data_IF_346374850164
#
_entry.id   IF_346374850164
#
_cell.length_a   1.000
_cell.length_b   1.000
_cell.length_c   1.000
_cell.angle_alpha   90.00
_cell.angle_beta   90.00
_cell.angle_gamma   90.00
#
_symmetry.space_group_name_H-M   'P 1'
#
loop_
_entity.id
_entity.type
_entity.pdbx_description
1 polymer ?
#
# COMPACT_ATOMS: atom_id res chain seq x y z
N UNK A 1 -25.77 11.72 -31.35
CA UNK A 1 -26.34 10.25 -31.15
C UNK A 1 -25.03 10.01 -29.60
N UNK A 2 -26.40 9.78 -29.03
CA UNK A 2 -25.88 9.41 -27.05
C UNK A 2 -26.24 7.61 -27.25
N UNK A 3 -25.83 7.18 -26.32
CA UNK A 3 -25.88 5.70 -26.17
C UNK A 3 -24.21 4.86 -26.16
N UNK A 4 -23.41 4.26 -25.07
CA UNK A 4 -22.89 3.16 -24.75
C UNK A 4 -22.48 2.74 -23.61
N UNK A 5 -23.04 3.68 -22.45
CA UNK A 5 -22.38 3.60 -21.33
C UNK A 5 -23.24 2.78 -20.28
N UNK A 6 -24.44 3.17 -20.35
CA UNK A 6 -25.66 2.32 -19.74
C UNK A 6 -26.23 1.13 -19.77
N UNK A 7 -25.98 0.61 -21.39
CA UNK A 7 -26.53 -0.22 -22.07
C UNK A 7 -26.19 -1.37 -21.54
N UNK A 8 -24.90 -1.86 -21.26
CA UNK A 8 -24.17 -2.89 -21.19
C UNK A 8 -23.92 -3.60 -19.55
N UNK A 9 -24.42 -2.52 -18.62
CA UNK A 9 -24.74 -3.51 -17.46
C UNK A 9 -25.80 -4.49 -16.96
N UNK A 10 -26.58 -4.23 -17.83
CA UNK A 10 -27.62 -5.61 -17.58
C UNK A 10 -27.39 -6.65 -18.16
N UNK A 11 -26.26 -6.53 -19.11
CA UNK A 11 -25.83 -7.74 -20.06
C UNK A 11 -25.29 -8.21 -19.38
N UNK A 12 -23.77 -7.39 -18.51
CA UNK A 12 -22.89 -7.81 -17.97
C UNK A 12 -22.95 -8.97 -16.48
N UNK A 13 -24.27 -7.94 -15.99
CA UNK A 13 -24.96 -8.78 -14.68
C UNK A 13 -25.56 -10.09 -15.27
N UNK A 14 -26.22 -9.91 -16.47
CA UNK A 14 -27.15 -11.57 -16.90
C UNK A 14 -25.75 -12.34 -17.10
N UNK A 15 -24.26 -11.77 -17.60
CA UNK A 15 -23.60 -12.88 -18.23
C UNK A 15 -22.98 -13.33 -16.67
N UNK A 16 -22.55 -12.79 -15.86
CA UNK A 16 -22.61 -12.77 -14.47
C UNK A 16 -23.27 -13.95 -13.85
N UNK A 17 -24.49 -13.75 -13.75
CA UNK A 17 -25.35 -14.77 -13.36
C UNK A 17 -25.56 -16.16 -14.09
N UNK A 18 -25.31 -16.18 -15.06
CA UNK A 18 -24.98 -17.43 -15.69
C UNK A 18 -23.55 -17.95 -15.05
N UNK A 19 -21.93 -17.19 -14.97
CA UNK A 19 -21.20 -17.51 -15.00
C UNK A 19 -21.47 -18.16 -13.72
N UNK A 20 -22.04 -17.15 -12.63
CA UNK A 20 -22.15 -18.07 -11.30
C UNK A 20 -23.11 -19.23 -11.10
N UNK A 21 -24.00 -19.62 -11.84
CA UNK A 21 -24.62 -20.93 -12.32
C UNK A 21 -23.47 -22.09 -12.71
N UNK A 22 -23.00 -21.58 -13.62
CA UNK A 22 -22.44 -22.75 -14.60
C UNK A 22 -21.06 -21.69 -15.44
N UNK A 23 -19.85 -21.84 -15.10
CA UNK A 23 -19.01 -20.89 -15.84
C UNK A 23 -18.56 -21.69 -16.84
N UNK A 24 -19.22 -22.79 -17.83
CA UNK A 24 -19.24 -23.27 -18.77
C UNK A 24 -20.18 -22.58 -20.24
N UNK A 25 -21.28 -22.17 -18.96
CA UNK A 25 -22.54 -21.38 -20.07
C UNK A 25 -22.19 -19.99 -20.69
N UNK A 26 -20.91 -19.57 -20.75
CA UNK A 26 -20.79 -17.94 -20.52
C UNK A 26 -18.78 -18.66 -21.61
N UNK A 27 -18.54 -17.46 -22.66
CA UNK A 27 -17.49 -17.66 -23.35
C UNK A 27 -16.62 -17.69 -22.53
N UNK A 28 -15.51 -17.95 -23.19
CA UNK A 28 -13.87 -18.31 -22.28
C UNK A 28 -13.65 -17.11 -21.54
N UNK A 29 -13.76 -15.93 -22.33
CA UNK A 29 -13.34 -14.60 -22.60
C UNK A 29 -13.92 -13.84 -21.43
N UNK A 30 -15.25 -14.05 -21.37
CA UNK A 30 -15.82 -14.44 -20.24
C UNK A 30 -15.94 -14.50 -18.63
N UNK A 31 -15.38 -16.00 -18.92
CA UNK A 31 -14.99 -16.89 -17.85
C UNK A 31 -13.73 -16.47 -17.21
N UNK A 32 -12.65 -15.79 -18.34
CA UNK A 32 -11.55 -15.48 -18.05
C UNK A 32 -11.20 -13.68 -17.28
N UNK A 33 -12.09 -13.03 -17.67
CA UNK A 33 -12.35 -11.72 -17.16
C UNK A 33 -13.38 -12.24 -16.35
N UNK A 34 -14.33 -13.07 -15.75
CA UNK A 34 -14.90 -12.66 -14.07
C UNK A 34 -13.98 -13.59 -13.11
N UNK A 35 -13.13 -14.43 -13.52
CA UNK A 35 -11.85 -15.25 -13.04
C UNK A 35 -11.21 -14.29 -12.31
N UNK A 36 -10.78 -13.44 -13.05
CA UNK A 36 -9.58 -12.72 -12.73
C UNK A 36 -10.20 -11.29 -11.57
N UNK A 37 -11.33 -10.77 -12.16
CA UNK A 37 -12.14 -9.96 -11.09
C UNK A 37 -12.46 -10.70 -9.77
N UNK A 38 -12.95 -11.79 -9.55
CA UNK A 38 -12.85 -12.92 -8.08
C UNK A 38 -11.41 -12.76 -8.05
N UNK A 39 -10.44 -13.12 -8.10
CA UNK A 39 -9.37 -13.28 -7.60
C UNK A 39 -8.44 -12.26 -7.36
N UNK A 40 -9.19 -11.16 -7.46
CA UNK A 40 -8.68 -9.67 -7.58
C UNK A 40 -9.63 -9.55 -6.06
N UNK A 41 -10.56 -9.82 -5.89
CA UNK A 41 -11.51 -9.19 -4.78
C UNK A 41 -11.32 -10.14 -3.81
N UNK A 42 -11.00 -11.51 -4.09
CA UNK A 42 -10.40 -12.23 -2.72
C UNK A 42 -9.11 -11.86 -2.72
N UNK A 43 -8.22 -11.24 -3.06
CA UNK A 43 -7.20 -10.45 -2.75
C UNK A 43 -7.25 -9.15 -1.86
N UNK A 44 -8.52 -8.49 -2.42
CA UNK A 44 -8.49 -7.51 -1.35
C UNK A 44 -9.33 -7.11 -0.24
N UNK A 45 -9.85 -9.01 0.47
CA UNK A 45 -10.25 -8.87 1.59
C UNK A 45 -9.73 -9.17 3.00
N UNK A 46 -8.34 -8.67 2.77
CA UNK A 46 -7.18 -8.55 3.56
C UNK A 46 -6.56 -7.04 3.94
N UNK A 47 -7.45 -6.06 3.10
CA UNK A 47 -7.54 -4.85 3.58
C UNK A 47 -8.50 -4.62 4.77
N UNK A 48 -7.81 -4.56 5.73
CA UNK A 48 -8.52 -4.15 7.42
C UNK A 48 -8.69 -2.41 7.11
N UNK A 49 -9.43 -1.79 6.56
CA UNK A 49 -9.35 -0.12 6.49
C UNK A 49 -10.14 0.45 8.03
N UNK A 50 -9.22 -0.21 9.08
CA UNK A 50 -9.62 0.66 10.44
C UNK A 50 -8.89 1.38 10.07
N UNK A 51 -9.25 3.06 9.71
CA UNK A 51 -8.50 4.07 9.65
C UNK A 51 -8.69 4.96 11.63
N UNK A 52 -7.43 4.13 12.16
CA UNK A 52 -7.38 4.54 13.19
C UNK A 52 -6.72 5.96 12.65
N UNK A 53 -7.16 7.26 13.83
CA UNK A 53 -7.16 9.02 13.64
C UNK A 53 -5.21 8.24 13.85
N UNK A 54 -5.19 8.09 15.28
CA UNK A 54 -3.65 7.96 15.65
C UNK A 54 -2.91 7.20 14.35
N UNK A 55 -3.46 5.78 13.55
CA UNK A 55 -2.26 4.91 12.65
C UNK A 55 -2.24 6.02 11.49
N UNK A 56 -3.22 6.80 10.82
CA UNK A 56 -3.03 7.63 10.06
C UNK A 56 -2.07 9.05 10.14
N UNK A 57 -2.04 9.14 11.64
CA UNK A 57 -0.79 10.48 11.72
C UNK A 57 0.62 10.00 11.62
N UNK A 58 0.03 8.80 12.39
CA UNK A 58 1.91 8.23 12.61
C UNK A 58 2.50 7.49 11.48
N UNK A 59 1.36 7.50 10.55
CA UNK A 59 2.16 6.75 9.15
C UNK A 59 2.31 8.20 8.63
N UNK A 60 1.58 9.10 8.50
CA UNK A 60 2.42 10.23 7.95
C UNK A 60 3.54 11.34 8.36
N UNK A 61 3.97 10.57 9.78
CA UNK A 61 5.48 10.81 10.60
C UNK A 61 6.13 10.18 10.13
N UNK A 62 6.04 8.66 9.73
CA UNK A 62 7.29 7.96 9.27
C UNK A 62 7.81 8.09 7.94
N UNK A 63 6.81 8.76 7.28
CA UNK A 63 7.20 9.31 5.64
C UNK A 63 7.42 10.39 5.56
N UNK A 64 7.23 11.21 6.98
CA UNK A 64 7.96 12.78 6.67
C UNK A 64 9.34 12.46 7.14
N UNK A 65 9.71 11.62 8.15
CA UNK A 65 11.13 10.85 8.62
C UNK A 65 12.10 10.45 7.33
N UNK A 66 11.13 9.00 6.72
CA UNK A 66 11.67 8.64 5.69
C UNK A 66 12.28 9.55 4.42
N UNK A 67 11.51 11.05 3.86
CA UNK A 67 11.84 11.57 3.36
C UNK A 67 13.09 12.18 3.57
N UNK A 68 12.77 12.42 4.89
CA UNK A 68 13.77 13.77 5.06
C UNK A 68 15.31 12.80 5.58
N UNK A 69 15.57 11.66 5.86
CA UNK A 69 16.67 10.63 5.50
C UNK A 69 17.07 10.50 3.89
N UNK A 70 16.12 10.60 3.05
CA UNK A 70 16.40 10.82 1.64
C UNK A 70 16.89 11.78 0.94
N UNK A 71 16.71 13.35 1.39
CA UNK A 71 17.33 14.32 1.54
C UNK A 71 18.71 14.70 2.02
N UNK A 72 18.61 14.52 3.45
CA UNK A 72 19.85 14.58 4.44
C UNK A 72 20.14 13.56 4.65
N UNK A 73 19.95 12.02 4.65
CA UNK A 73 20.76 10.56 4.97
C UNK A 73 22.35 10.87 4.78
N UNK A 74 22.81 11.56 3.88
CA UNK A 74 24.33 11.81 3.68
C UNK A 74 24.69 12.38 4.92
N UNK A 75 24.30 13.12 5.80
CA UNK A 75 25.07 13.82 6.99
C UNK A 75 25.94 12.48 7.96
N UNK A 76 24.47 11.59 8.09
CA UNK A 76 24.75 10.56 9.06
C UNK A 76 25.69 9.30 8.16
N UNK A 77 26.08 9.56 6.86
CA UNK A 77 27.09 8.15 6.41
C UNK A 77 28.28 8.28 6.94
N UNK A 78 28.71 7.52 7.36
CA UNK A 78 30.01 7.26 7.37
C UNK A 78 31.32 6.76 6.21
N UNK A 79 31.55 8.11 5.96
CA UNK A 79 32.62 8.51 4.41
C UNK A 79 33.62 8.85 4.69
N UNK A 80 33.93 8.95 6.10
CA UNK A 80 35.16 9.33 6.43
C UNK A 80 36.45 8.24 7.22
N UNK A 81 37.37 7.59 6.55
CA UNK A 81 37.83 6.45 7.32
C UNK A 81 38.25 6.80 8.46
N UNK A 82 38.85 7.75 8.72
CA UNK A 82 40.05 8.54 9.60
C UNK A 82 38.97 8.67 10.60
N UNK A 83 37.64 9.64 10.83
CA UNK A 83 36.86 10.02 11.80
C UNK A 83 35.88 8.68 12.49
N UNK A 84 35.37 8.92 13.61
CA UNK A 84 34.72 8.29 14.09
C UNK A 84 33.39 8.67 13.30
N UNK A 85 32.53 7.52 12.75
CA UNK A 85 30.88 7.58 12.38
C UNK A 85 30.01 8.92 13.22
N UNK A 86 29.52 9.47 12.73
CA UNK A 86 28.42 10.20 13.30
C UNK A 86 26.96 9.61 13.59
N UNK A 87 26.44 9.14 14.60
CA UNK A 87 25.56 8.82 15.16
C UNK A 87 24.00 9.13 15.44
N UNK A 88 23.92 10.05 15.37
CA UNK A 88 22.60 11.29 15.48
C UNK A 88 22.81 12.38 14.70
N UNK A 89 21.80 12.78 14.06
CA UNK A 89 21.78 14.22 13.86
C UNK A 89 20.03 15.10 13.65
N UNK A 90 20.18 16.02 15.09
CA UNK A 90 18.57 16.31 14.91
C UNK A 90 17.65 16.76 14.25
N UNK A 91 18.26 16.59 12.95
CA UNK A 91 16.78 16.85 11.79
C UNK A 91 16.66 15.70 11.07
N UNK A 92 17.25 14.10 11.79
CA UNK A 92 17.08 12.99 11.18
C UNK A 92 16.67 12.01 12.34
N UNK A 93 16.60 12.43 13.70
CA UNK A 93 16.16 12.26 15.14
C UNK A 93 14.76 11.85 14.92
N UNK A 94 13.59 10.47 15.24
CA UNK A 94 12.50 10.25 15.40
C UNK A 94 11.89 11.20 16.19
N UNK A 95 12.41 11.41 17.03
CA UNK A 95 11.52 12.47 18.34
C UNK A 95 11.66 13.56 17.40
N UNK A 96 12.12 14.29 16.43
CA UNK A 96 11.88 15.28 15.80
C UNK A 96 10.50 15.59 14.91
N UNK A 97 10.19 14.17 15.23
CA UNK A 97 9.02 13.45 13.99
C UNK A 97 7.75 13.36 14.90
N UNK A 98 7.82 13.27 16.06
CA UNK A 98 6.43 12.89 17.22
C UNK A 98 6.60 11.58 17.28
N UNK A 99 7.95 10.54 16.98
CA UNK A 99 7.69 9.30 17.08
C UNK A 99 8.78 8.57 18.23
N UNK A 100 7.81 8.08 18.54
CA UNK A 100 8.60 7.54 19.87
C UNK A 100 9.52 5.90 19.81
N UNK A 101 10.05 5.67 21.30
CA UNK A 101 10.73 4.18 21.15
C UNK A 101 9.37 3.04 20.77
N UNK A 102 8.03 3.50 21.63
CA UNK A 102 6.94 2.95 21.18
C UNK A 102 6.25 1.93 19.77
N UNK A 103 6.78 3.13 18.65
CA UNK A 103 6.57 3.13 17.61
C UNK A 103 7.81 2.26 16.36
N UNK A 104 8.76 1.87 16.98
CA UNK A 104 9.45 0.83 16.48
C UNK A 104 9.39 -0.12 16.70
N UNK A 105 8.18 -1.18 17.11
CA UNK A 105 7.62 -2.29 17.16
C UNK A 105 6.62 -2.16 16.64
N UNK A 106 6.03 -1.01 15.59
CA UNK A 106 4.87 -0.97 14.97
C UNK A 106 5.06 -0.84 13.54
N UNK A 107 4.40 -1.58 12.65
CA UNK A 107 3.94 -1.63 11.27
C UNK A 107 3.31 -0.40 10.77
N UNK A 108 4.08 -0.36 9.62
CA UNK A 108 3.60 0.83 8.58
C UNK A 108 3.18 0.54 7.46
N UNK A 109 2.71 1.10 6.85
CA UNK A 109 2.68 1.01 5.24
C UNK A 109 3.71 1.67 4.42
N UNK A 110 4.15 0.89 3.51
CA UNK A 110 5.49 1.46 2.49
C UNK A 110 4.66 1.52 1.32
N UNK A 111 5.26 2.24 -0.12
CA UNK A 111 4.39 1.46 -1.22
C UNK A 111 5.78 1.33 -2.28
N UNK A 112 7.17 1.63 -1.48
CA UNK A 112 8.33 1.17 -2.51
C UNK A 112 8.41 -0.48 -2.11
N UNK A 113 8.25 -1.36 -1.22
CA UNK A 113 8.57 -2.38 -1.22
C UNK A 113 7.31 -3.49 -1.98
N UNK A 114 7.73 -4.18 -3.40
CA UNK A 114 6.64 -5.25 -4.05
C UNK A 114 6.77 -6.24 -3.21
N UNK A 115 5.51 -6.87 -2.57
CA UNK A 115 5.48 -7.77 -1.63
C UNK A 115 5.53 -8.12 -0.59
N UNK A 116 6.04 -6.59 0.16
CA UNK A 116 5.66 -6.28 1.16
C UNK A 116 5.61 -5.03 2.02
N UNK A 117 3.86 -4.66 1.88
CA UNK A 117 3.53 -3.47 2.38
C UNK A 117 3.70 -3.02 3.89
N UNK A 118 4.57 -3.82 4.59
CA UNK A 118 4.00 -3.37 5.86
C UNK A 118 5.75 -3.56 6.63
N UNK A 119 6.26 -2.37 6.76
CA UNK A 119 7.72 -2.68 7.37
C UNK A 119 7.55 -2.10 9.05
N UNK A 120 8.38 -2.40 9.66
CA UNK A 120 8.57 -1.85 11.23
C UNK A 120 9.87 -1.11 11.61
N UNK A 121 9.41 0.20 11.97
CA UNK A 121 9.74 1.52 11.82
C UNK A 121 11.39 1.19 12.55
#
# INVERSE_FOLDING_TARGET
MALTGAWNAEFIDEQYRQWKSDPSKVSRDWQFFFQGFELASARESEVVLVCDEDQVSRQSQVEALTHRHRDLGHLLACLDPLAACPTDHPLLNPAAFNLTDDDLEREFYTQLFPGKNLVVL
#
